data_IF_344488422668
#
_entry.id   IF_344488422668
#
_cell.length_a   1.000
_cell.length_b   1.000
_cell.length_c   1.000
_cell.angle_alpha   90.00
_cell.angle_beta   90.00
_cell.angle_gamma   90.00
#
_symmetry.space_group_name_H-M   'P 1'
#
loop_
_entity.id
_entity.type
_entity.pdbx_description
1 polymer ?
#
# COMPACT_ATOMS: atom_id res chain seq x y z
N UNK A 1 -23.84 -13.43 23.13
CA UNK A 1 -22.77 -12.30 23.37
C UNK A 1 -22.61 -11.71 21.97
N UNK A 2 -22.32 -10.17 21.92
CA UNK A 2 -22.69 -9.84 20.61
C UNK A 2 -21.36 -9.33 20.30
N UNK A 3 -20.65 -9.44 18.81
CA UNK A 3 -19.12 -9.55 19.46
C UNK A 3 -18.63 -8.06 19.02
N UNK A 4 -17.60 -7.54 19.78
CA UNK A 4 -17.24 -6.55 19.75
C UNK A 4 -16.93 -5.27 19.10
N UNK A 5 -16.37 -5.62 17.59
CA UNK A 5 -16.80 -5.16 16.25
C UNK A 5 -17.84 -4.55 16.35
N UNK A 6 -19.43 -5.00 16.51
CA UNK A 6 -20.70 -4.06 16.23
C UNK A 6 -20.66 -3.44 17.33
N UNK A 7 -20.45 -3.48 18.45
CA UNK A 7 -20.09 -2.34 19.67
C UNK A 7 -19.15 -0.80 18.77
N UNK A 8 -18.48 -0.92 18.65
CA UNK A 8 -17.48 -0.27 18.12
C UNK A 8 -18.34 0.62 16.73
N UNK A 9 -19.11 -0.36 15.68
CA UNK A 9 -19.32 0.45 14.50
C UNK A 9 -20.68 0.88 15.17
N UNK A 10 -21.43 0.27 16.19
CA UNK A 10 -22.49 1.48 16.77
C UNK A 10 -22.14 2.78 17.75
N UNK A 11 -20.70 2.52 17.66
CA UNK A 11 -20.27 4.27 18.75
C UNK A 11 -20.00 5.23 17.72
N UNK A 12 -19.38 4.78 16.37
CA UNK A 12 -18.72 5.45 15.63
C UNK A 12 -19.63 5.86 14.56
N UNK A 13 -20.76 4.93 14.29
CA UNK A 13 -22.67 5.58 13.14
C UNK A 13 -23.01 6.58 14.71
N UNK A 14 -23.05 6.58 15.95
CA UNK A 14 -23.26 7.64 16.96
C UNK A 14 -22.48 8.74 17.15
N UNK A 15 -21.68 8.70 16.41
CA UNK A 15 -20.65 9.75 16.46
C UNK A 15 -20.76 10.76 15.24
N UNK A 16 -21.03 9.77 14.07
CA UNK A 16 -21.07 10.38 12.43
C UNK A 16 -22.90 11.00 13.02
N UNK A 17 -23.74 10.01 13.40
CA UNK A 17 -24.67 10.68 13.79
C UNK A 17 -24.89 12.28 13.88
N UNK A 18 -24.35 12.30 15.60
CA UNK A 18 -23.84 13.35 15.92
C UNK A 18 -23.42 14.86 15.19
N UNK A 19 -22.61 14.40 14.70
CA UNK A 19 -21.92 15.11 13.44
C UNK A 19 -22.56 16.00 12.76
N UNK A 20 -23.51 14.47 12.21
CA UNK A 20 -24.66 14.92 10.93
C UNK A 20 -25.54 15.79 11.61
N UNK A 21 -26.46 15.44 12.56
CA UNK A 21 -26.87 16.46 13.28
C UNK A 21 -26.82 18.11 13.56
N UNK A 22 -25.38 18.36 13.89
CA UNK A 22 -24.68 18.98 14.35
C UNK A 22 -24.53 19.95 12.98
N UNK A 23 -23.86 19.06 11.92
CA UNK A 23 -23.46 19.73 10.60
C UNK A 23 -24.97 20.69 10.03
N UNK A 24 -25.95 19.54 9.84
CA UNK A 24 -27.79 19.79 9.45
C UNK A 24 -28.52 20.93 10.21
N UNK A 25 -28.10 20.63 11.87
CA UNK A 25 -29.05 22.37 12.12
C UNK A 25 -27.83 23.00 12.46
N UNK A 26 -26.50 23.04 12.11
CA UNK A 26 -25.69 24.45 11.40
C UNK A 26 -26.02 24.62 9.95
N UNK A 27 -26.45 23.73 9.10
CA UNK A 27 -26.59 23.86 7.58
C UNK A 27 -28.32 24.41 7.51
N UNK A 28 -29.25 24.36 8.07
CA UNK A 28 -30.59 24.49 8.19
C UNK A 28 -30.55 26.26 8.73
N UNK A 29 -29.68 26.67 9.45
CA UNK A 29 -29.51 28.11 10.11
C UNK A 29 -28.93 28.84 8.58
N UNK A 30 -28.10 28.43 7.87
CA UNK A 30 -28.11 28.77 6.69
C UNK A 30 -29.05 29.31 5.50
N UNK A 31 -29.24 30.70 5.44
CA UNK A 31 -30.32 30.71 4.74
C UNK A 31 -29.69 31.14 3.07
N UNK A 32 -30.69 30.73 2.13
CA UNK A 32 -31.08 30.11 0.94
C UNK A 32 -29.63 31.14 0.01
N UNK A 33 -29.17 31.94 0.34
CA UNK A 33 -28.36 33.11 -0.09
C UNK A 33 -27.35 33.04 0.08
N UNK A 34 -27.03 32.64 1.42
CA UNK A 34 -25.74 31.90 1.86
C UNK A 34 -25.10 30.58 1.57
N UNK A 35 -25.97 29.68 1.16
CA UNK A 35 -25.90 28.53 0.82
C UNK A 35 -25.57 28.28 -0.97
N UNK A 36 -25.54 29.66 -1.88
CA UNK A 36 -25.76 30.26 -3.16
C UNK A 36 -24.58 30.91 -2.54
N UNK A 37 -23.93 31.43 -2.13
CA UNK A 37 -22.45 32.30 -1.45
C UNK A 37 -21.30 31.35 -1.41
N UNK A 38 -21.47 30.47 -0.63
CA UNK A 38 -20.89 29.35 -0.34
C UNK A 38 -21.01 28.53 -1.70
N UNK A 39 -21.61 28.04 -2.32
CA UNK A 39 -21.39 27.18 -3.39
C UNK A 39 -20.73 28.46 -4.86
N UNK A 40 -20.73 29.90 -5.11
CA UNK A 40 -20.20 30.56 -5.68
C UNK A 40 -19.25 30.57 -5.03
N UNK A 41 -18.33 30.51 -4.25
CA UNK A 41 -17.43 30.97 -3.91
C UNK A 41 -16.38 29.71 -3.83
N UNK A 42 -17.08 28.55 -3.90
CA UNK A 42 -16.67 26.92 -4.23
C UNK A 42 -16.47 26.82 -5.51
N UNK A 43 -17.48 27.49 -6.44
CA UNK A 43 -16.89 27.04 -7.89
C UNK A 43 -16.14 28.54 -8.19
N UNK A 44 -16.06 29.65 -7.84
CA UNK A 44 -14.63 30.29 -8.17
C UNK A 44 -13.65 29.51 -7.63
N UNK A 45 -13.03 29.54 -6.51
CA UNK A 45 -11.62 28.52 -5.91
C UNK A 45 -11.69 27.22 -6.73
N UNK A 46 -12.29 26.31 -6.97
CA UNK A 46 -12.50 25.10 -7.51
C UNK A 46 -11.95 25.67 -9.49
N UNK A 47 -12.71 26.24 -9.98
CA UNK A 47 -13.13 27.04 -11.66
C UNK A 47 -11.50 27.82 -11.60
N UNK A 48 -11.33 28.71 -10.29
CA UNK A 48 -10.38 29.93 -10.57
C UNK A 48 -8.68 28.95 -10.10
N UNK A 49 -8.99 28.16 -9.43
CA UNK A 49 -7.49 27.08 -8.98
C UNK A 49 -7.54 26.02 -10.09
N UNK A 50 -8.15 25.74 -11.09
CA UNK A 50 -8.28 24.59 -12.00
C UNK A 50 -7.63 25.74 -13.24
N UNK A 51 -8.16 26.59 -13.29
CA UNK A 51 -7.60 27.59 -14.41
C UNK A 51 -5.84 28.30 -14.25
N UNK A 52 -6.30 28.89 -13.17
CA UNK A 52 -4.75 29.43 -12.61
C UNK A 52 -3.45 28.13 -12.75
N UNK A 53 -3.53 26.81 -12.43
CA UNK A 53 -2.69 26.02 -12.54
C UNK A 53 -2.33 25.23 -13.98
N UNK A 54 -3.74 25.04 -15.01
CA UNK A 54 -3.82 25.37 -15.93
C UNK A 54 -2.64 26.28 -16.88
N UNK A 55 -2.81 28.01 -16.72
CA UNK A 55 -2.33 28.60 -17.62
C UNK A 55 -0.91 28.96 -17.18
N UNK A 56 -0.01 28.86 -15.61
CA UNK A 56 0.92 28.22 -15.36
C UNK A 56 1.27 27.22 -16.25
N UNK A 57 0.71 25.76 -16.21
CA UNK A 57 1.26 24.72 -16.88
C UNK A 57 1.65 25.52 -18.97
N UNK A 58 0.73 25.99 -18.81
CA UNK A 58 1.10 26.82 -20.36
C UNK A 58 2.22 27.66 -20.84
N UNK A 59 2.24 28.40 -19.45
CA UNK A 59 3.34 29.72 -19.81
C UNK A 59 4.91 28.86 -19.58
N UNK A 60 4.75 27.45 -18.88
CA UNK A 60 6.31 27.01 -19.29
C UNK A 60 5.95 25.84 -19.55
N UNK A 61 6.28 25.70 -20.56
CA UNK A 61 6.59 23.89 -21.26
C UNK A 61 7.39 23.29 -21.05
N UNK A 62 8.49 24.34 -19.82
CA UNK A 62 9.74 23.35 -19.23
C UNK A 62 8.90 22.65 -18.23
N UNK A 63 8.43 21.93 -18.24
CA UNK A 63 8.31 20.64 -16.98
C UNK A 63 8.12 19.22 -17.41
N UNK A 64 8.95 18.71 -18.18
CA UNK A 64 9.29 17.33 -17.94
C UNK A 64 8.38 16.87 -16.60
N UNK A 65 7.57 16.09 -17.13
CA UNK A 65 6.84 15.51 -16.21
C UNK A 65 7.51 14.26 -15.26
N UNK A 66 8.27 15.73 -14.30
CA UNK A 66 8.88 14.73 -13.40
C UNK A 66 8.22 14.11 -12.08
N UNK A 67 7.69 12.95 -12.85
CA UNK A 67 7.55 11.44 -11.58
C UNK A 67 8.50 11.86 -10.47
N UNK A 68 7.91 12.75 -9.78
CA UNK A 68 8.33 13.06 -8.07
C UNK A 68 8.41 11.80 -7.61
N UNK A 69 8.94 10.49 -7.26
CA UNK A 69 8.90 9.35 -6.58
C UNK A 69 8.50 10.35 -4.95
N UNK A 70 7.10 9.58 -4.94
CA UNK A 70 6.64 10.33 -3.61
C UNK A 70 7.39 9.60 -2.83
N UNK A 71 8.66 10.20 -2.02
CA UNK A 71 8.97 9.67 -0.73
C UNK A 71 7.88 9.05 0.20
N UNK A 72 7.65 8.04 0.34
CA UNK A 72 6.76 7.35 1.24
C UNK A 72 7.56 6.99 2.38
N UNK A 73 6.90 7.23 3.32
CA UNK A 73 7.87 6.49 4.85
C UNK A 73 7.79 5.59 4.78
N UNK A 74 8.66 4.73 5.34
CA UNK A 74 9.07 2.82 5.20
C UNK A 74 8.13 2.63 6.21
N UNK A 75 6.65 3.13 6.67
CA UNK A 75 5.82 2.25 7.54
C UNK A 75 4.38 2.37 6.78
N UNK A 76 4.27 2.89 5.72
CA UNK A 76 3.12 3.34 5.64
C UNK A 76 2.51 2.07 4.44
N UNK A 77 2.76 0.84 4.09
CA UNK A 77 2.49 0.20 3.37
C UNK A 77 2.49 -1.50 3.86
N UNK A 78 1.30 -1.42 4.40
CA UNK A 78 0.68 -2.36 5.10
C UNK A 78 -0.47 -2.41 4.18
N UNK A 79 -0.67 -3.64 3.04
CA UNK A 79 -2.04 -3.98 2.11
C UNK A 79 -2.55 -3.13 1.46
N UNK A 80 -2.23 -2.75 0.42
CA UNK A 80 -3.37 -2.66 -0.55
C UNK A 80 -2.68 -2.46 -2.24
N UNK A 81 -1.36 -3.07 -2.41
CA UNK A 81 -0.88 -3.24 -3.55
C UNK A 81 -0.78 -4.13 -4.70
N UNK A 82 -2.44 -4.96 -4.17
CA UNK A 82 -2.93 -5.77 -5.54
C UNK A 82 -3.54 -5.03 -6.59
N UNK A 83 -2.86 -4.31 -7.13
CA UNK A 83 -3.32 -3.59 -8.18
C UNK A 83 -1.94 -2.59 -9.22
N UNK A 84 -0.97 -3.49 -9.72
CA UNK A 84 -0.56 -2.98 -10.44
C UNK A 84 0.07 -4.49 -11.22
N UNK A 85 -0.15 -5.24 -12.67
CA UNK A 85 0.68 -6.09 -12.88
C UNK A 85 2.59 -5.81 -12.91
N UNK A 86 2.53 -5.90 -11.97
CA UNK A 86 4.20 -6.91 -12.08
C UNK A 86 4.58 -7.99 -12.95
N UNK A 87 4.86 -7.58 -14.01
CA UNK A 87 5.33 -8.74 -14.87
C UNK A 87 5.32 -10.12 -13.40
N UNK A 88 4.91 -10.87 -13.34
CA UNK A 88 5.39 -12.00 -12.24
C UNK A 88 6.34 -12.35 -11.80
N UNK A 89 6.96 -11.82 -10.47
CA UNK A 89 8.03 -11.97 -10.17
C UNK A 89 9.16 -13.15 -11.11
N UNK A 90 9.51 -12.99 -12.21
CA UNK A 90 10.22 -13.68 -13.07
C UNK A 90 11.30 -14.18 -12.32
N UNK A 91 11.51 -15.16 -11.48
CA UNK A 91 12.67 -15.32 -10.78
C UNK A 91 13.57 -16.20 -11.94
N UNK A 92 14.55 -15.21 -11.86
CA UNK A 92 16.16 -15.83 -12.91
C UNK A 92 16.47 -17.24 -12.10
N UNK A 93 16.94 -18.75 -12.56
CA UNK A 93 17.73 -19.60 -11.78
C UNK A 93 19.04 -19.31 -10.88
N UNK A 94 19.03 -17.81 -11.19
CA UNK A 94 20.77 -17.78 -10.51
C UNK A 94 20.08 -17.07 -9.40
N UNK A 95 19.14 -16.22 -9.25
CA UNK A 95 18.28 -15.55 -7.94
C UNK A 95 17.86 -16.68 -7.34
N UNK A 96 17.38 -17.75 -7.58
CA UNK A 96 16.74 -18.70 -6.97
C UNK A 96 17.73 -19.81 -6.31
N UNK A 97 19.07 -19.87 -6.89
CA UNK A 97 20.03 -20.17 -6.35
C UNK A 97 20.32 -19.80 -5.37
N UNK A 98 20.72 -18.28 -5.15
CA UNK A 98 21.32 -18.06 -3.97
C UNK A 98 20.13 -18.08 -3.13
N UNK A 99 19.13 -17.74 -2.87
CA UNK A 99 17.95 -18.02 -2.21
C UNK A 99 18.13 -19.27 -1.81
N UNK A 100 18.27 -20.92 -2.30
CA UNK A 100 18.58 -21.51 -2.17
C UNK A 100 19.95 -21.85 -0.84
N UNK A 101 20.84 -21.27 -1.65
CA UNK A 101 22.39 -21.09 -0.53
C UNK A 101 22.39 -20.47 0.11
N UNK A 102 21.03 -19.36 0.53
CA UNK A 102 21.10 -18.26 1.97
C UNK A 102 20.31 -19.66 2.84
N UNK A 103 18.86 -20.39 2.54
CA UNK A 103 18.52 -21.39 2.80
C UNK A 103 19.59 -22.29 3.66
N UNK A 104 20.26 -22.80 2.75
CA UNK A 104 21.34 -23.64 3.73
C UNK A 104 22.58 -23.30 4.50
N UNK A 105 22.41 -22.33 4.64
CA UNK A 105 23.38 -21.37 5.40
C UNK A 105 22.40 -21.37 6.26
N UNK A 106 21.68 -20.24 6.55
CA UNK A 106 20.46 -20.67 8.05
C UNK A 106 19.86 -21.64 8.94
N UNK A 107 19.85 -23.17 7.82
CA UNK A 107 20.13 -24.61 8.27
C UNK A 107 21.51 -24.84 9.08
N UNK A 108 22.21 -24.20 7.97
CA UNK A 108 23.65 -24.82 8.82
C UNK A 108 23.78 -23.95 10.09
N UNK A 109 23.83 -23.02 10.18
CA UNK A 109 23.64 -22.04 11.40
C UNK A 109 22.72 -22.66 12.80
N UNK A 110 21.72 -23.19 12.55
CA UNK A 110 21.14 -23.89 13.32
C UNK A 110 21.81 -25.11 13.99
N UNK A 111 22.48 -26.31 13.34
CA UNK A 111 23.46 -27.24 13.43
C UNK A 111 24.57 -27.08 14.59
N UNK A 112 25.23 -26.02 14.74
CA UNK A 112 25.88 -25.73 15.93
C UNK A 112 25.90 -24.52 17.04
N UNK A 113 26.16 -24.74 18.46
CA UNK A 113 25.61 -23.94 19.41
C UNK A 113 25.94 -22.59 19.07
N UNK A 114 27.29 -22.23 18.99
CA UNK A 114 27.59 -20.94 18.52
C UNK A 114 27.01 -20.51 17.38
N UNK A 115 26.42 -21.41 16.21
CA UNK A 115 25.78 -20.74 15.00
C UNK A 115 24.39 -20.44 15.58
N UNK A 116 23.32 -21.36 16.50
CA UNK A 116 22.69 -20.78 16.98
C UNK A 116 22.20 -19.49 17.62
N UNK A 117 22.93 -19.06 18.20
CA UNK A 117 23.13 -17.97 18.15
C UNK A 117 22.78 -16.55 17.70
N UNK A 118 23.61 -17.09 16.38
CA UNK A 118 23.93 -15.84 15.02
C UNK A 118 22.29 -15.88 14.50
N UNK A 119 22.02 -16.81 14.53
CA UNK A 119 20.39 -17.69 13.91
C UNK A 119 19.51 -16.93 14.15
N UNK A 120 19.28 -16.84 15.82
CA UNK A 120 18.22 -16.45 16.70
C UNK A 120 18.29 -14.68 16.46
N UNK A 121 20.21 -13.91 16.23
CA UNK A 121 19.81 -12.16 16.18
C UNK A 121 19.63 -12.13 14.98
N UNK A 122 19.55 -12.99 14.01
CA UNK A 122 19.06 -12.88 12.47
C UNK A 122 17.96 -12.51 12.40
N UNK A 123 16.93 -13.60 13.39
CA UNK A 123 15.26 -13.87 13.01
C UNK A 123 14.50 -12.58 14.09
N UNK A 124 15.67 -12.07 15.25
CA UNK A 124 15.21 -10.96 15.95
C UNK A 124 15.20 -10.03 15.01
N UNK A 125 15.98 -9.36 13.97
CA UNK A 125 15.80 -8.00 12.79
C UNK A 125 15.32 -8.26 12.13
N UNK A 126 14.81 -9.40 11.78
CA UNK A 126 14.25 -9.51 10.47
C UNK A 126 12.97 -10.69 10.86
N UNK A 127 11.45 -10.51 11.72
CA UNK A 127 10.79 -11.15 11.30
C UNK A 127 10.32 -11.58 10.33
N UNK A 128 9.81 -12.63 10.19
CA UNK A 128 9.15 -13.33 9.01
C UNK A 128 9.85 -13.66 7.79
N UNK A 129 11.29 -13.38 7.91
CA UNK A 129 12.20 -13.86 6.53
C UNK A 129 12.94 -15.36 5.85
N UNK A 130 12.23 -16.24 6.95
CA UNK A 130 11.73 -17.81 6.67
C UNK A 130 10.82 -18.03 6.09
N UNK A 131 9.37 -17.38 5.90
CA UNK A 131 8.37 -17.16 5.27
C UNK A 131 8.21 -16.44 4.02
N UNK A 132 9.14 -15.63 3.90
CA UNK A 132 9.37 -15.11 2.52
C UNK A 132 10.21 -15.68 1.34
N UNK A 133 11.42 -16.71 2.38
CA UNK A 133 12.09 -17.52 1.63
C UNK A 133 10.81 -18.37 1.00
N UNK A 134 9.97 -19.51 1.59
CA UNK A 134 9.25 -20.23 1.09
C UNK A 134 8.32 -20.17 0.41
N UNK A 135 7.69 -18.53 0.56
CA UNK A 135 6.63 -18.05 -0.59
C UNK A 135 7.27 -17.68 -1.83
N UNK A 136 8.65 -17.17 -1.93
CA UNK A 136 9.25 -17.39 -3.09
C UNK A 136 9.83 -18.48 -3.97
N UNK A 137 9.81 -19.63 -3.06
CA UNK A 137 10.24 -21.01 -3.73
C UNK A 137 8.90 -21.65 -4.50
N UNK A 138 8.51 -21.60 -3.61
CA UNK A 138 6.71 -21.64 -4.02
C UNK A 138 6.10 -20.89 -5.82
N UNK A 139 6.47 -19.85 -5.09
CA UNK A 139 5.89 -19.12 -6.45
C UNK A 139 7.40 -19.62 -7.68
N UNK A 140 8.37 -19.92 -7.67
CA UNK A 140 9.32 -20.12 -8.62
C UNK A 140 8.59 -21.49 -8.85
N UNK A 141 8.67 -22.63 -8.03
CA UNK A 141 7.58 -23.90 -8.83
C UNK A 141 6.47 -23.21 -9.69
N UNK A 142 5.33 -22.67 -9.22
CA UNK A 142 4.71 -22.48 -9.88
C UNK A 142 5.29 -21.88 -11.32
N UNK A 143 5.83 -20.79 -11.47
CA UNK A 143 6.39 -20.43 -12.57
C UNK A 143 7.38 -21.53 -13.63
N UNK A 144 8.54 -22.53 -12.94
CA UNK A 144 8.15 -23.29 -13.89
C UNK A 144 7.34 -24.55 -14.46
N UNK A 145 6.59 -24.77 -13.20
CA UNK A 145 5.29 -25.34 -13.73
C UNK A 145 4.53 -24.61 -15.18
N UNK A 146 4.35 -23.68 -15.17
CA UNK A 146 4.05 -23.15 -16.22
C UNK A 146 4.42 -22.98 -17.56
N UNK A 147 5.52 -22.52 -17.08
CA UNK A 147 6.77 -23.09 -18.06
C UNK A 147 6.93 -24.22 -19.16
N UNK A 148 6.76 -25.56 -18.42
CA UNK A 148 7.06 -26.89 -18.79
C UNK A 148 5.40 -26.77 -19.55
N UNK A 149 4.82 -26.42 -19.28
CA UNK A 149 3.25 -26.51 -19.97
C UNK A 149 3.32 -26.16 -20.84
N UNK A 150 3.62 -24.77 -21.31
CA UNK A 150 3.71 -24.03 -22.44
C UNK A 150 4.81 -24.48 -23.67
N UNK A 151 5.32 -25.59 -23.30
CA UNK A 151 6.68 -26.01 -24.00
C UNK A 151 6.10 -27.33 -24.97
N UNK A 152 4.85 -28.29 -24.31
CA UNK A 152 4.27 -29.14 -24.43
C UNK A 152 3.30 -28.85 -25.48
N UNK A 153 2.80 -27.96 -25.90
CA UNK A 153 1.54 -27.75 -26.99
C UNK A 153 2.26 -26.90 -28.29
#
# INVERSE_FOLDING_TARGET
>A
MQPVWQRWAAVIERRQRKCANYLNHKAERYSKRSKQICLAIFCLLAGGGSIHIATRAFENPSGKLRIEKMSVPGYAIESDTISAFQPAMVLTERQYHNIQQFKKYMDSLQTSKAGKLKHDSILAVRQGLMDSIDFIEQVYQQQVKQNRLWKND
#
